data_IF_705052349713
#
_entry.id   IF_705052349713
#
_cell.length_a   1.000
_cell.length_b   1.000
_cell.length_c   1.000
_cell.angle_alpha   90.00
_cell.angle_beta   90.00
_cell.angle_gamma   90.00
#
_symmetry.space_group_name_H-M   'P 1'
#
loop_
_entity.id
_entity.type
_entity.pdbx_description
1 polymer ?
#
# COMPACT_ATOMS: atom_id res chain seq x y z
N UNK A 1 5.73 -24.34 17.85
CA UNK A 1 4.39 -23.50 17.97
C UNK A 1 3.78 -23.61 16.84
N UNK A 2 2.23 -23.89 17.59
CA UNK A 2 1.61 -24.65 16.20
C UNK A 2 0.66 -23.05 15.46
N UNK A 3 0.89 -22.53 14.56
CA UNK A 3 0.54 -21.49 13.73
C UNK A 3 -1.04 -21.84 13.75
N UNK A 4 -2.05 -21.25 13.43
CA UNK A 4 -3.95 -21.51 13.28
C UNK A 4 -3.53 -21.72 12.35
N UNK A 5 -4.08 -23.06 11.52
CA UNK A 5 -4.45 -23.57 10.38
C UNK A 5 -5.75 -23.16 9.68
N UNK A 6 -5.49 -21.40 9.14
CA UNK A 6 -6.78 -21.00 8.58
C UNK A 6 -7.72 -21.83 7.89
N UNK A 7 -7.28 -22.89 7.23
CA UNK A 7 -8.20 -24.16 6.50
C UNK A 7 -8.60 -23.45 5.14
N UNK A 8 -8.23 -22.32 4.89
CA UNK A 8 -8.57 -21.49 3.60
C UNK A 8 -7.53 -22.00 2.51
N UNK A 9 -6.38 -22.40 2.44
CA UNK A 9 -5.47 -22.39 1.54
C UNK A 9 -4.91 -21.07 0.89
N UNK A 10 -4.32 -20.29 1.88
CA UNK A 10 -3.57 -18.97 2.13
C UNK A 10 -2.54 -19.31 2.97
N UNK A 11 -2.02 -18.30 2.56
CA UNK A 11 -0.97 -17.99 3.77
C UNK A 11 -1.02 -17.12 4.70
N UNK A 12 -0.66 -17.54 6.46
CA UNK A 12 -1.58 -16.76 7.38
C UNK A 12 -0.20 -16.38 7.95
N UNK A 13 -0.15 -15.28 8.19
CA UNK A 13 0.73 -14.31 9.26
C UNK A 13 0.26 -14.07 10.43
N UNK A 14 1.18 -14.50 11.27
CA UNK A 14 1.18 -14.78 12.73
C UNK A 14 2.18 -13.56 13.49
N UNK A 15 2.21 -12.78 14.73
CA UNK A 15 3.46 -12.84 15.56
C UNK A 15 3.55 -13.66 17.01
N UNK A 16 5.04 -13.53 17.00
CA UNK A 16 5.18 -14.88 18.06
C UNK A 16 6.57 -13.47 18.94
N UNK A 17 7.05 -13.76 20.29
CA UNK A 17 8.59 -13.63 20.38
C UNK A 17 9.29 -14.72 20.11
N UNK A 18 10.29 -14.71 20.03
CA UNK A 18 11.80 -15.65 19.83
C UNK A 18 11.48 -16.09 20.80
N UNK A 19 12.00 -17.73 20.35
CA UNK A 19 12.29 -18.94 21.82
C UNK A 19 13.22 -18.19 22.89
N UNK A 20 13.44 -17.22 22.68
CA UNK A 20 14.85 -16.57 24.00
C UNK A 20 13.91 -15.43 24.56
N UNK A 21 12.76 -14.78 23.41
CA UNK A 21 11.59 -13.63 24.30
C UNK A 21 12.19 -12.66 23.92
N UNK A 22 13.55 -12.21 23.31
CA UNK A 22 14.27 -11.13 23.09
C UNK A 22 13.63 -10.53 22.03
N UNK A 23 12.99 -11.18 20.67
CA UNK A 23 12.86 -10.30 19.71
C UNK A 23 10.94 -10.64 19.70
N UNK A 24 10.40 -9.79 19.20
CA UNK A 24 8.98 -9.96 18.99
C UNK A 24 9.40 -10.38 16.95
N UNK A 25 8.84 -11.56 16.97
CA UNK A 25 8.76 -11.76 15.42
C UNK A 25 7.32 -11.86 14.22
N UNK A 26 7.43 -11.85 13.60
CA UNK A 26 6.15 -11.67 12.34
C UNK A 26 6.78 -13.20 11.03
N UNK A 27 5.90 -14.25 11.43
CA UNK A 27 5.63 -15.25 10.72
C UNK A 27 4.56 -15.29 9.58
N UNK A 28 5.28 -15.65 8.40
CA UNK A 28 4.24 -16.05 7.91
C UNK A 28 4.43 -17.48 7.71
N UNK A 29 3.17 -18.01 7.69
CA UNK A 29 3.02 -19.91 7.36
C UNK A 29 2.88 -19.89 5.69
N UNK A 30 4.04 -19.98 5.01
CA UNK A 30 3.82 -19.93 3.63
C UNK A 30 3.16 -20.94 2.99
N UNK A 31 3.48 -22.47 3.98
CA UNK A 31 2.91 -23.69 3.19
C UNK A 31 1.69 -24.38 3.33
N UNK A 32 0.61 -23.53 4.85
CA UNK A 32 -0.38 -23.44 5.19
C UNK A 32 -0.29 -24.89 5.97
N UNK A 33 1.22 -25.36 6.54
CA UNK A 33 0.82 -26.66 7.78
C UNK A 33 0.57 -26.77 8.93
N UNK A 34 0.25 -24.93 9.91
CA UNK A 34 0.06 -24.86 10.65
C UNK A 34 1.45 -24.72 11.80
N UNK A 35 2.77 -25.06 11.00
CA UNK A 35 3.60 -25.37 12.35
C UNK A 35 4.97 -24.61 11.55
N UNK A 36 5.32 -23.93 12.09
CA UNK A 36 6.96 -23.20 11.81
C UNK A 36 7.74 -24.06 11.51
N UNK A 37 8.25 -24.20 10.46
CA UNK A 37 9.42 -24.82 9.47
C UNK A 37 10.50 -23.98 8.21
N UNK A 38 11.13 -24.85 7.77
CA UNK A 38 11.97 -24.26 6.83
C UNK A 38 10.66 -23.89 5.72
N UNK A 39 9.74 -23.92 5.45
CA UNK A 39 8.95 -23.34 4.43
C UNK A 39 8.31 -21.86 4.62
N UNK A 40 8.36 -21.64 5.87
CA UNK A 40 7.51 -20.08 6.21
C UNK A 40 9.06 -19.04 6.33
N UNK A 41 8.09 -18.05 6.42
CA UNK A 41 8.79 -16.52 6.39
C UNK A 41 9.23 -16.17 7.62
N UNK A 42 9.94 -15.65 8.65
CA UNK A 42 10.43 -14.83 9.48
C UNK A 42 11.07 -13.79 9.22
N UNK A 43 10.54 -12.76 10.09
CA UNK A 43 11.01 -11.31 10.28
C UNK A 43 10.93 -11.03 11.52
N UNK A 44 12.19 -10.92 11.81
CA UNK A 44 13.20 -10.69 13.85
C UNK A 44 13.21 -8.99 13.55
N UNK A 45 12.44 -8.45 14.63
CA UNK A 45 12.80 -7.32 15.31
C UNK A 45 13.64 -7.67 16.44
N UNK A 46 14.62 -6.95 16.70
CA UNK A 46 15.07 -6.79 17.82
C UNK A 46 14.31 -5.66 19.14
N UNK A 47 14.03 -6.35 20.07
CA UNK A 47 13.91 -5.73 21.10
C UNK A 47 12.03 -5.84 21.06
N UNK A 48 11.30 -5.21 22.08
CA UNK A 48 9.80 -5.30 22.08
C UNK A 48 9.51 -3.80 21.41
N UNK A 49 8.73 -4.43 19.91
CA UNK A 49 8.40 -3.08 19.30
C UNK A 49 6.94 -3.54 19.63
N UNK A 50 6.44 -2.19 20.30
CA UNK A 50 4.90 -2.16 20.38
C UNK A 50 4.66 -1.21 19.06
N UNK A 51 4.24 -2.10 18.02
CA UNK A 51 3.59 -0.74 17.04
C UNK A 51 2.63 -0.22 16.85
N UNK A 52 2.68 1.06 17.36
CA UNK A 52 1.36 1.85 17.53
C UNK A 52 1.34 2.22 15.90
N UNK A 53 0.23 3.25 15.68
CA UNK A 53 0.05 4.35 14.57
C UNK A 53 0.68 4.91 14.44
N UNK A 54 1.87 5.85 15.35
CA UNK A 54 2.83 6.47 15.00
C UNK A 54 4.27 5.98 14.77
N UNK A 55 4.48 4.51 14.78
CA UNK A 55 5.23 3.65 14.09
C UNK A 55 5.14 3.62 12.47
N UNK A 56 3.84 4.09 11.92
CA UNK A 56 3.55 3.90 10.44
C UNK A 56 3.41 5.53 10.32
N UNK A 57 4.48 5.84 9.56
CA UNK A 57 4.30 7.38 9.28
C UNK A 57 3.57 7.55 8.19
N UNK A 58 2.36 7.96 8.55
CA UNK A 58 0.92 8.04 7.64
C UNK A 58 1.46 9.09 6.44
N UNK A 59 1.73 8.78 5.39
CA UNK A 59 1.99 9.83 4.26
C UNK A 59 3.30 10.16 3.84
N UNK A 60 4.32 8.68 4.10
CA UNK A 60 5.28 8.53 3.90
C UNK A 60 5.15 7.55 2.15
N UNK A 61 4.12 6.89 2.38
CA UNK A 61 3.97 6.43 0.88
C UNK A 61 2.13 6.47 0.68
N UNK A 62 2.12 7.18 -0.44
CA UNK A 62 0.54 7.33 -0.41
C UNK A 62 0.25 6.78 -1.72
N UNK A 63 -0.19 5.78 -1.59
CA UNK A 63 -1.12 5.39 -3.09
C UNK A 63 -2.76 5.62 -3.02
N UNK A 64 -3.17 6.52 -3.16
CA UNK A 64 -4.52 6.71 -3.56
C UNK A 64 -4.78 5.93 -4.81
N UNK A 65 -6.13 5.09 -5.09
CA UNK A 65 -6.71 4.42 -5.74
C UNK A 65 -8.35 4.88 -5.99
N UNK A 66 -8.50 4.90 -6.58
CA UNK A 66 -9.95 4.92 -7.30
C UNK A 66 -10.80 3.85 -7.45
N UNK A 67 -12.37 3.75 -8.22
CA UNK A 67 -13.08 2.83 -8.59
C UNK A 67 -12.94 3.13 -10.15
N UNK A 68 -13.78 1.78 -10.34
CA UNK A 68 -14.57 1.60 -12.11
C UNK A 68 -15.08 2.90 -12.25
N UNK A 69 -15.53 3.81 -11.35
CA UNK A 69 -16.34 5.32 -11.43
C UNK A 69 -16.03 6.06 -11.40
N UNK A 70 -16.31 7.07 -11.75
CA UNK A 70 -15.06 8.86 -11.94
C UNK A 70 -15.51 9.75 -10.26
N UNK A 71 -14.03 9.67 -9.60
CA UNK A 71 -13.82 9.62 -8.76
C UNK A 71 -13.30 11.26 -8.50
N UNK A 72 -12.96 12.02 -7.64
CA UNK A 72 -12.38 12.84 -7.25
C UNK A 72 -11.29 12.61 -5.85
N UNK A 73 -10.04 12.57 -6.21
CA UNK A 73 -8.99 11.94 -5.63
C UNK A 73 -7.57 13.57 -5.94
N UNK A 74 -7.46 13.72 -4.02
CA UNK A 74 -6.20 14.56 -3.67
C UNK A 74 -5.42 14.41 -2.76
N UNK A 75 -4.24 14.22 -3.34
CA UNK A 75 -2.61 13.72 -2.37
C UNK A 75 -2.67 14.56 -1.45
N UNK A 76 -1.66 14.66 -0.75
CA UNK A 76 -1.63 15.63 0.53
C UNK A 76 -0.14 16.66 -0.02
N UNK A 77 0.82 16.25 0.81
CA UNK A 77 2.08 17.86 0.43
C UNK A 77 3.27 17.00 0.50
N UNK A 78 3.52 15.55 0.14
CA UNK A 78 4.26 14.64 0.06
C UNK A 78 4.75 14.08 -1.66
N UNK A 79 5.24 13.21 -2.09
CA UNK A 79 5.53 12.28 -3.52
C UNK A 79 4.19 11.35 -3.03
N UNK A 80 3.09 11.59 -3.58
CA UNK A 80 1.93 10.64 -4.14
C UNK A 80 1.95 10.03 -5.25
N UNK A 81 1.47 8.68 -5.43
CA UNK A 81 1.03 8.00 -6.17
C UNK A 81 -0.86 7.76 -6.11
N UNK A 82 -1.06 8.33 -7.40
CA UNK A 82 -2.43 8.63 -7.39
C UNK A 82 -2.87 7.56 -9.02
N UNK A 83 -4.11 6.70 -9.07
CA UNK A 83 -4.70 5.60 -9.58
C UNK A 83 -6.23 6.14 -9.98
N UNK A 84 -6.47 7.08 -10.88
CA UNK A 84 -8.14 6.75 -11.12
C UNK A 84 -8.91 5.49 -11.43
N UNK A 85 -8.23 4.45 -11.83
CA UNK A 85 -8.90 3.35 -12.62
C UNK A 85 -9.51 3.18 -13.86
N UNK A 86 -11.04 3.24 -13.38
CA UNK A 86 -12.20 3.30 -14.72
C UNK A 86 -13.10 4.36 -14.19
N UNK A 87 -13.53 5.56 -15.67
CA UNK A 87 -14.56 6.67 -15.09
C UNK A 87 -13.57 7.90 -15.54
N UNK A 88 -14.27 8.96 -15.09
CA UNK A 88 -13.79 10.40 -15.94
C UNK A 88 -13.82 10.79 -14.29
N UNK A 89 -12.39 11.06 -14.07
CA UNK A 89 -11.87 11.21 -12.67
C UNK A 89 -11.42 12.77 -13.07
N UNK A 90 -11.39 13.15 -11.69
CA UNK A 90 -10.37 14.54 -10.92
C UNK A 90 -9.52 14.13 -9.73
N UNK A 91 -7.89 14.45 -10.69
CA UNK A 91 -6.68 13.50 -9.73
C UNK A 91 -6.10 15.22 -9.59
N UNK A 92 -6.14 15.09 -8.10
CA UNK A 92 -5.08 16.70 -7.83
C UNK A 92 -3.46 15.70 -6.69
N UNK A 93 -2.34 16.40 -7.48
CA UNK A 93 -1.09 15.79 -6.40
C UNK A 93 -0.99 16.96 -5.49
N UNK A 94 -0.85 18.04 -6.15
CA UNK A 94 -1.18 19.24 -4.58
C UNK A 94 0.89 19.44 -4.59
N UNK A 95 1.21 19.29 -3.39
CA UNK A 95 2.78 19.70 -3.35
C UNK A 95 3.44 18.82 -3.55
N UNK A 96 4.72 18.23 -3.99
CA UNK A 96 5.06 16.96 -4.43
C UNK A 96 5.98 17.00 -5.15
N UNK A 97 6.33 15.48 -5.44
CA UNK A 97 6.31 15.29 -6.88
C UNK A 97 5.70 13.88 -7.24
N UNK A 98 4.82 14.31 -7.38
CA UNK A 98 3.45 12.97 -7.71
C UNK A 98 3.56 12.35 -9.11
N UNK A 99 3.00 11.53 -9.05
CA UNK A 99 2.77 10.38 -10.00
C UNK A 99 1.05 10.15 -9.91
N UNK A 100 0.55 10.74 -11.27
CA UNK A 100 -0.89 10.77 -11.54
C UNK A 100 -1.17 9.57 -12.56
N UNK A 101 -2.21 8.81 -12.48
CA UNK A 101 -2.41 7.92 -14.21
C UNK A 101 -3.66 7.78 -14.11
N UNK A 102 -4.62 8.19 -14.86
CA UNK A 102 -5.87 8.45 -15.14
C UNK A 102 -6.64 7.13 -15.35
N UNK A 103 -6.02 6.16 -16.12
CA UNK A 103 -6.41 4.56 -16.78
C UNK A 103 -7.49 4.98 -17.59
N UNK A 104 -8.80 4.70 -17.73
CA UNK A 104 -9.94 4.55 -18.52
C UNK A 104 -10.92 5.82 -18.43
N UNK A 105 -11.01 6.94 -19.38
CA UNK A 105 -12.08 7.10 -19.58
C UNK A 105 -11.19 9.12 -19.38
N UNK A 106 -12.33 10.16 -19.64
CA UNK A 106 -12.30 11.39 -20.29
C UNK A 106 -11.35 11.88 -18.85
N UNK A 107 -10.66 11.97 -18.28
CA UNK A 107 -9.82 12.41 -17.28
C UNK A 107 -9.41 13.85 -16.79
N UNK A 108 -9.22 14.13 -16.24
CA UNK A 108 -8.84 15.37 -15.66
C UNK A 108 -7.51 15.36 -14.31
N UNK A 109 -6.34 15.78 -14.69
CA UNK A 109 -5.31 14.99 -13.45
C UNK A 109 -4.41 16.94 -13.40
N UNK A 110 -4.28 17.14 -12.30
CA UNK A 110 -3.51 18.37 -11.92
C UNK A 110 -2.07 17.76 -11.13
N UNK A 111 -1.37 17.87 -11.59
CA UNK A 111 0.16 17.59 -10.99
C UNK A 111 0.31 18.02 -9.00
N UNK A 112 -0.19 20.02 -9.51
CA UNK A 112 0.25 21.02 -8.66
C UNK A 112 1.56 21.09 -8.74
N UNK A 113 2.25 21.46 -7.83
CA UNK A 113 3.47 21.91 -7.25
C UNK A 113 4.40 20.94 -7.17
N UNK A 114 5.18 20.84 -8.32
CA UNK A 114 6.65 20.13 -8.39
C UNK A 114 7.03 19.31 -9.61
N UNK A 115 7.87 18.16 -9.37
CA UNK A 115 8.35 17.76 -10.63
C UNK A 115 7.15 16.40 -10.87
N UNK A 116 6.23 16.55 -11.58
CA UNK A 116 5.02 15.61 -11.56
C UNK A 116 5.59 14.52 -12.68
N UNK A 117 4.56 13.41 -12.46
CA UNK A 117 4.54 12.46 -13.80
C UNK A 117 3.44 12.40 -13.78
N UNK A 118 2.49 12.68 -14.88
CA UNK A 118 0.71 12.90 -15.24
C UNK A 118 0.87 11.72 -16.67
N UNK A 119 0.21 11.04 -16.24
CA UNK A 119 -0.70 10.18 -17.30
C UNK A 119 -2.21 9.59 -17.59
N UNK A 120 -2.97 10.14 -18.44
CA UNK A 120 -4.22 10.17 -18.59
C UNK A 120 -4.56 8.78 -19.02
N UNK A 121 -4.59 8.56 -20.39
CA UNK A 121 -4.40 6.76 -20.22
C UNK A 121 -5.61 6.57 -21.46
N UNK A 122 -6.28 5.64 -21.56
CA UNK A 122 -7.77 5.63 -22.87
C UNK A 122 -9.20 6.68 -22.39
N UNK A 123 -8.90 7.48 -23.37
CA UNK A 123 -10.03 8.86 -23.48
C UNK A 123 -9.66 10.00 -24.01
N UNK A 124 -9.91 11.17 -23.61
CA UNK A 124 -9.43 12.79 -24.03
C UNK A 124 -9.67 13.37 -22.45
N UNK A 125 -7.85 13.59 -22.12
CA UNK A 125 -7.46 13.68 -20.93
C UNK A 125 -6.82 15.34 -20.98
N UNK A 126 -7.17 16.36 -20.05
CA UNK A 126 -6.87 17.03 -19.72
C UNK A 126 -5.63 17.04 -18.47
N UNK A 127 -4.75 17.40 -18.81
CA UNK A 127 -3.13 17.36 -17.81
C UNK A 127 -2.69 18.69 -17.25
N UNK A 128 -2.71 18.96 -16.57
CA UNK A 128 -2.50 20.92 -16.14
C UNK A 128 -1.09 20.09 -15.08
#
# INVERSE_FOLDING_TARGET
>A
MTLGNGGDSLSDIFYSKSADGTKTQLIVDVNDDGKLDAGDTVISFDGAIDFTTADFVAGTFTVLRGTEGNDVIAGDTGADTIYGVGGNDQLSGLDGNDTLWGQAGDDTLDGGLGGDTLQGGEGNDTLI
#
